data_IF_632170251901
#
_entry.id   IF_632170251901
#
_cell.length_a   1.000
_cell.length_b   1.000
_cell.length_c   1.000
_cell.angle_alpha   90.00
_cell.angle_beta   90.00
_cell.angle_gamma   90.00
#
_symmetry.space_group_name_H-M   'P 1'
#
loop_
_entity.id
_entity.type
_entity.pdbx_description
1 polymer ?
#
# COMPACT_ATOMS: atom_id res chain seq x y z
N UNK A 1 -15.03 -4.48 -14.01
CA UNK A 1 -16.06 -3.13 -14.21
C UNK A 1 -15.48 -2.00 -14.03
N UNK A 2 -16.21 -0.43 -14.55
CA UNK A 2 -15.37 0.56 -14.73
C UNK A 2 -15.16 1.29 -13.61
N UNK A 3 -16.02 0.92 -12.68
CA UNK A 3 -16.55 1.21 -11.26
C UNK A 3 -15.23 0.59 -10.37
N UNK A 4 -14.66 -0.39 -10.62
CA UNK A 4 -13.47 -1.17 -10.18
C UNK A 4 -11.85 -0.09 -10.13
N UNK A 5 -12.04 -0.04 -11.90
CA UNK A 5 -10.65 0.65 -11.90
C UNK A 5 -10.81 2.11 -11.59
N UNK A 6 -12.22 2.47 -11.34
CA UNK A 6 -12.13 3.78 -10.91
C UNK A 6 -11.17 3.94 -9.60
N UNK A 7 -11.94 2.84 -8.74
CA UNK A 7 -11.33 2.61 -7.03
C UNK A 7 -10.02 2.15 -7.19
N UNK A 8 -9.62 1.56 -7.93
CA UNK A 8 -8.34 1.04 -7.67
C UNK A 8 -7.77 2.32 -8.09
N UNK A 9 -7.54 3.49 -9.15
CA UNK A 9 -6.72 4.60 -9.18
C UNK A 9 -7.29 4.84 -8.06
N UNK A 10 -8.29 5.51 -7.23
CA UNK A 10 -8.78 6.55 -6.08
C UNK A 10 -7.47 5.82 -4.91
N UNK A 11 -7.48 4.06 -4.59
CA UNK A 11 -6.84 3.50 -3.57
C UNK A 11 -4.87 4.06 -3.87
N UNK A 12 -5.33 4.14 -5.37
CA UNK A 12 -3.04 4.15 -5.43
C UNK A 12 -2.99 5.78 -5.28
N UNK A 13 -3.99 6.43 -5.63
CA UNK A 13 -3.71 8.04 -5.56
C UNK A 13 -3.96 8.52 -4.09
N UNK A 14 -4.79 8.24 -3.33
CA UNK A 14 -4.36 8.09 -1.55
C UNK A 14 -3.08 7.54 -1.02
N UNK A 15 -2.53 6.50 -1.84
CA UNK A 15 -1.68 5.59 -0.85
C UNK A 15 -0.30 6.57 -1.65
N UNK A 16 -0.66 7.21 -2.73
CA UNK A 16 0.68 8.26 -3.10
C UNK A 16 0.71 9.23 -2.19
N UNK A 17 -0.54 9.65 -2.11
CA UNK A 17 -0.35 11.44 -1.31
C UNK A 17 -0.36 11.08 0.30
N UNK A 18 -0.35 9.97 0.78
CA UNK A 18 0.20 9.42 2.13
C UNK A 18 1.74 9.06 1.84
N UNK A 19 1.93 8.21 1.19
CA UNK A 19 3.62 8.13 1.21
C UNK A 19 4.42 9.71 0.80
N UNK A 20 4.17 10.85 0.23
CA UNK A 20 4.55 11.98 -0.24
C UNK A 20 4.42 12.85 1.36
N UNK A 21 4.03 12.21 2.24
CA UNK A 21 3.93 13.33 3.25
C UNK A 21 4.64 12.31 4.24
N UNK A 22 4.83 11.11 4.42
CA UNK A 22 4.68 10.50 5.48
C UNK A 22 5.58 9.25 5.38
N UNK A 23 6.18 8.66 4.32
CA UNK A 23 6.73 7.39 3.97
C UNK A 23 7.53 7.57 2.55
N UNK A 24 8.59 6.62 2.45
CA UNK A 24 10.30 6.73 1.55
C UNK A 24 9.24 6.65 -0.69
N UNK A 25 9.80 7.24 -1.38
CA UNK A 25 9.47 6.82 -2.41
C UNK A 25 8.76 4.97 -2.87
N UNK A 26 10.01 4.59 -2.27
CA UNK A 26 10.41 2.93 -2.17
C UNK A 26 9.24 2.67 -1.65
N UNK A 27 8.42 2.56 -0.56
CA UNK A 27 7.34 2.35 0.03
C UNK A 27 6.49 2.79 -0.68
N UNK A 28 6.33 3.82 -1.44
CA UNK A 28 4.93 3.52 -2.23
C UNK A 28 5.20 2.33 -3.79
N UNK A 29 6.83 2.38 -4.33
CA UNK A 29 6.84 1.61 -5.43
C UNK A 29 6.70 0.17 -5.38
N UNK A 30 6.78 -0.08 -3.81
CA UNK A 30 6.29 -1.60 -2.97
C UNK A 30 4.55 -1.63 -3.05
N UNK A 31 3.96 -0.62 -2.46
CA UNK A 31 2.70 -0.45 -2.40
C UNK A 31 2.40 -0.85 -3.66
N UNK A 32 2.14 0.49 -4.56
CA UNK A 32 2.44 0.03 -5.93
C UNK A 32 2.11 -1.44 -6.78
N UNK A 33 3.27 -1.89 -6.39
CA UNK A 33 3.62 -3.25 -6.72
C UNK A 33 2.69 -4.01 -6.32
N UNK A 34 2.42 -4.70 -5.02
CA UNK A 34 0.75 -5.03 -4.63
C UNK A 34 -0.17 -4.82 -4.83
N UNK A 35 -0.67 -3.50 -5.26
CA UNK A 35 -1.91 -3.24 -5.87
C UNK A 35 -1.82 -3.91 -7.27
N UNK A 36 -1.08 -3.51 -8.11
CA UNK A 36 -1.07 -4.31 -9.16
C UNK A 36 -1.28 -5.73 -9.38
N UNK A 37 -0.70 -6.47 -8.40
CA UNK A 37 -0.50 -7.88 -8.19
C UNK A 37 -1.73 -8.14 -7.59
N UNK A 38 -3.11 -7.31 -6.84
CA UNK A 38 -4.08 -7.84 -6.63
C UNK A 38 -5.25 -7.67 -7.70
N UNK A 39 -4.87 -6.74 -8.59
CA UNK A 39 -5.37 -6.07 -9.71
C UNK A 39 -5.59 -6.90 -10.67
N UNK A 40 -4.55 -8.14 -10.59
CA UNK A 40 -4.90 -9.19 -11.68
C UNK A 40 -4.95 -10.69 -11.57
N UNK A 41 -5.34 -10.42 -9.95
CA UNK A 41 -5.75 -11.54 -9.13
C UNK A 41 -7.25 -11.98 -9.58
N UNK A 42 -7.80 -13.00 -10.28
CA UNK A 42 -9.28 -13.17 -10.49
C UNK A 42 -10.28 -13.56 -9.43
N UNK A 43 -9.40 -13.88 -8.27
CA UNK A 43 -10.16 -14.05 -7.15
C UNK A 43 -10.70 -13.35 -6.00
N UNK A 44 -9.82 -12.14 -6.34
CA UNK A 44 -9.81 -10.95 -5.76
C UNK A 44 -10.64 -9.89 -6.25
N UNK A 45 -11.50 -8.80 -5.82
CA UNK A 45 -12.13 -7.84 -5.93
C UNK A 45 -11.79 -6.68 -5.05
N UNK A 46 -11.43 -5.70 -5.46
CA UNK A 46 -11.24 -4.51 -4.78
C UNK A 46 -12.03 -3.42 -4.93
N UNK A 47 -13.34 -3.98 -5.70
CA UNK A 47 -14.76 -2.92 -5.59
C UNK A 47 -15.30 -3.07 -4.22
N UNK A 48 -15.17 -3.85 -3.61
CA UNK A 48 -15.73 -4.12 -2.08
C UNK A 48 -15.17 -3.30 -1.59
N UNK A 49 -15.69 -2.80 0.01
CA UNK A 49 -14.90 -2.46 1.03
C UNK A 49 -14.70 -0.55 1.00
N UNK A 50 -14.36 -0.12 1.59
CA UNK A 50 -13.87 1.31 1.82
C UNK A 50 -12.66 1.60 1.27
N UNK A 51 -12.40 2.65 0.84
CA UNK A 51 -11.01 3.27 0.03
C UNK A 51 -10.15 3.12 0.95
N UNK A 52 -10.38 3.76 2.12
CA UNK A 52 -9.45 4.04 3.51
C UNK A 52 -8.91 2.50 3.91
N UNK A 53 -9.65 1.84 3.78
CA UNK A 53 -9.29 0.34 4.42
C UNK A 53 -8.56 -0.23 3.19
N UNK A 54 -8.63 -0.25 1.87
CA UNK A 54 -7.89 -0.79 1.55
C UNK A 54 -6.50 -0.12 1.58
N UNK A 55 -6.53 0.76 1.42
CA UNK A 55 -5.04 1.40 1.72
C UNK A 55 -4.48 1.53 2.78
N UNK A 56 -5.15 1.47 4.45
CA UNK A 56 -4.68 1.01 5.79
C UNK A 56 -3.94 -0.57 5.61
N UNK A 57 -4.92 -1.30 4.81
CA UNK A 57 -4.67 -3.01 4.93
C UNK A 57 -3.46 -2.89 3.72
N UNK A 58 -3.00 -1.99 2.91
CA UNK A 58 -1.81 -2.12 1.64
C UNK A 58 -0.70 -1.92 3.13
N UNK A 59 -1.11 -0.86 3.37
CA UNK A 59 0.37 -0.20 4.21
C UNK A 59 0.74 -1.32 5.05
N UNK A 60 -0.15 -2.07 5.63
CA UNK A 60 -0.19 -2.71 6.80
C UNK A 60 1.02 -3.98 6.55
N UNK A 61 0.02 -4.28 5.10
CA UNK A 61 1.07 -5.74 4.75
C UNK A 61 2.44 -5.10 4.22
N UNK A 62 2.90 -4.38 3.24
CA UNK A 62 3.93 -3.66 3.04
C UNK A 62 4.97 -3.21 3.99
N UNK A 63 3.76 -2.78 5.21
CA UNK A 63 5.15 -2.16 6.42
C UNK A 63 5.69 -3.87 7.33
N UNK A 64 4.85 -4.74 7.14
CA UNK A 64 5.23 -5.93 8.00
C UNK A 64 6.40 -6.84 7.18
N UNK A 65 6.11 -6.62 5.61
CA UNK A 65 7.01 -7.37 4.50
C UNK A 65 8.05 -6.55 4.94
N UNK A 66 8.35 -5.26 4.51
CA UNK A 66 9.93 -4.85 4.94
C UNK A 66 10.14 -4.43 6.58
N UNK A 67 9.53 -4.73 7.40
CA UNK A 67 10.34 -4.59 8.72
C UNK A 67 9.73 -3.53 9.27
N UNK A 68 8.87 -3.21 8.99
CA UNK A 68 8.81 -1.45 9.45
C UNK A 68 8.12 -1.38 11.17
N UNK A 69 7.57 -2.61 11.11
CA UNK A 69 7.29 -2.93 12.68
C UNK A 69 8.14 -3.63 13.79
N UNK A 70 8.87 -3.94 13.09
CA UNK A 70 10.13 -4.80 14.17
C UNK A 70 11.22 -3.88 14.82
N UNK A 71 10.39 -3.95 16.30
CA UNK A 71 11.05 -3.18 17.27
C UNK A 71 12.40 -3.27 17.34
N UNK A 72 12.95 -4.34 16.85
CA UNK A 72 14.96 -4.42 16.63
C UNK A 72 15.39 -3.67 15.61
N UNK A 73 14.52 -3.27 14.41
CA UNK A 73 14.72 -2.47 12.66
C UNK A 73 14.97 -0.88 13.86
N UNK A 74 14.58 -0.68 14.60
CA UNK A 74 14.15 1.12 15.53
C UNK A 74 15.44 1.23 15.89
N UNK A 75 16.60 0.17 16.27
CA UNK A 75 17.81 -0.19 17.17
C UNK A 75 19.53 -0.06 16.16
N UNK A 76 18.68 -0.16 15.36
CA UNK A 76 20.08 -0.57 14.19
C UNK A 76 19.07 0.27 12.92
N UNK A 77 18.99 1.46 13.20
CA UNK A 77 18.91 3.23 11.81
C UNK A 77 19.67 2.32 10.58
N UNK A 78 18.74 1.50 9.84
CA UNK A 78 18.93 1.92 7.87
C UNK A 78 17.38 2.52 7.84
N UNK A 79 17.07 3.46 8.12
CA UNK A 79 15.63 4.31 8.06
C UNK A 79 15.68 3.78 6.37
N UNK A 80 14.39 3.00 6.66
CA UNK A 80 13.37 3.07 5.36
C UNK A 80 12.07 4.44 5.10
N UNK A 81 12.89 5.18 5.54
CA UNK A 81 12.09 7.07 5.63
C UNK A 81 12.61 7.18 4.53
#
# INVERSE_FOLDING_TARGET
>A
MPTEKKKIKQITDIAKSHCDERFSEEYFKMTKKLIKRLEKDKTLSMDKGKVEGWVAGLFYIVGEDSGLFNRYNWIDSKEYI
#
